data_IF_469065046462
#
_entry.id   IF_469065046462
#
_cell.length_a   1.000
_cell.length_b   1.000
_cell.length_c   1.000
_cell.angle_alpha   90.00
_cell.angle_beta   90.00
_cell.angle_gamma   90.00
#
_symmetry.space_group_name_H-M   'P 1'
#
loop_
_entity.id
_entity.type
_entity.pdbx_description
1 polymer ?
#
# COMPACT_ATOMS: atom_id res chain seq x y z
N UNK A 1 -16.40 29.71 4.00
CA UNK A 1 -16.39 28.32 4.66
C UNK A 1 -15.18 27.46 4.93
N UNK A 2 -15.12 27.00 6.35
CA UNK A 2 -13.81 26.41 6.87
C UNK A 2 -14.33 25.13 5.88
N UNK A 3 -13.24 24.25 5.09
CA UNK A 3 -13.70 23.33 4.70
C UNK A 3 -13.82 22.08 5.73
N UNK A 4 -14.47 21.34 6.33
CA UNK A 4 -14.41 19.92 6.82
C UNK A 4 -12.89 19.20 7.45
N UNK A 5 -12.45 19.17 8.25
CA UNK A 5 -11.36 19.05 8.57
C UNK A 5 -11.21 17.42 8.31
N UNK A 6 -10.35 16.93 7.01
CA UNK A 6 -9.92 15.48 6.77
C UNK A 6 -9.98 15.08 7.99
N UNK A 7 -10.48 13.39 7.92
CA UNK A 7 -10.51 12.54 8.78
C UNK A 7 -9.17 12.22 8.77
N UNK A 8 -8.48 12.09 10.26
CA UNK A 8 -7.03 11.70 10.38
C UNK A 8 -7.42 10.63 11.57
N UNK A 9 -6.75 9.10 10.82
CA UNK A 9 -7.10 8.13 11.59
C UNK A 9 -5.63 7.55 12.19
N UNK A 10 -5.63 7.41 13.95
CA UNK A 10 -4.63 7.08 14.54
C UNK A 10 -3.43 5.81 13.72
N UNK A 11 -1.92 5.75 13.70
CA UNK A 11 -1.77 4.44 13.12
C UNK A 11 -1.71 4.01 14.07
N UNK A 12 -1.59 2.36 13.75
CA UNK A 12 -1.47 1.16 14.73
C UNK A 12 -0.47 0.20 13.82
N UNK A 13 0.32 -0.55 14.64
CA UNK A 13 1.21 -1.93 14.56
C UNK A 13 0.26 -2.41 13.61
N UNK A 14 0.83 -3.02 12.68
CA UNK A 14 0.60 -4.18 12.16
C UNK A 14 1.07 -5.44 13.21
N UNK A 15 0.06 -6.48 12.78
CA UNK A 15 0.48 -7.80 13.11
C UNK A 15 1.27 -8.68 12.01
N UNK A 16 2.25 -9.30 12.14
CA UNK A 16 2.76 -10.23 10.86
C UNK A 16 1.66 -10.75 10.69
N UNK A 17 1.50 -11.13 9.46
CA UNK A 17 0.98 -12.25 8.66
C UNK A 17 1.38 -13.76 9.08
N UNK A 18 0.68 -14.68 9.39
CA UNK A 18 1.68 -15.65 9.30
C UNK A 18 1.31 -16.04 7.83
N UNK A 19 2.19 -16.96 7.50
CA UNK A 19 2.47 -17.61 6.17
C UNK A 19 1.38 -18.73 5.79
N UNK A 20 0.67 -17.93 5.33
CA UNK A 20 -0.54 -18.61 4.58
C UNK A 20 -0.05 -19.23 2.67
N UNK A 21 -0.13 -20.67 2.89
CA UNK A 21 -0.50 -21.51 1.37
C UNK A 21 -2.14 -21.28 1.43
N UNK A 22 -2.05 -20.40 0.22
CA UNK A 22 -3.35 -20.56 -0.29
C UNK A 22 -4.06 -21.47 -1.33
N UNK A 23 -3.86 -22.74 -1.53
CA UNK A 23 -4.55 -22.58 -3.34
C UNK A 23 -6.20 -21.73 -3.36
N UNK A 24 -5.79 -21.00 -4.07
CA UNK A 24 -6.98 -20.61 -4.78
C UNK A 24 -8.07 -21.34 -5.64
N UNK A 25 -9.38 -22.11 -5.33
CA UNK A 25 -10.07 -22.99 -6.36
C UNK A 25 -10.94 -21.90 -6.85
N UNK A 26 -10.22 -22.32 -8.34
CA UNK A 26 -10.63 -21.22 -9.35
C UNK A 26 -11.72 -21.94 -10.61
N UNK A 27 -12.61 -23.08 -9.83
CA UNK A 27 -12.79 -24.12 -10.92
C UNK A 27 -14.23 -24.01 -11.20
N UNK A 28 -14.81 -23.37 -10.86
CA UNK A 28 -16.42 -23.11 -11.22
C UNK A 28 -16.96 -21.97 -11.90
N UNK A 29 -17.71 -22.33 -13.01
CA UNK A 29 -18.32 -21.37 -14.26
C UNK A 29 -19.06 -20.67 -12.85
N UNK A 30 -18.31 -19.00 -13.85
CA UNK A 30 -19.16 -18.12 -12.90
C UNK A 30 -20.06 -17.17 -13.76
N UNK A 31 -21.20 -16.85 -12.98
CA UNK A 31 -22.27 -15.41 -13.71
C UNK A 31 -21.47 -14.26 -13.82
N UNK A 32 -21.66 -13.49 -14.60
CA UNK A 32 -21.00 -12.21 -14.48
C UNK A 32 -20.60 -11.28 -13.36
N UNK A 33 -21.44 -11.39 -12.40
CA UNK A 33 -21.64 -10.88 -10.88
C UNK A 33 -20.38 -11.92 -10.34
N UNK A 34 -20.54 -12.81 -10.29
CA UNK A 34 -19.38 -14.25 -9.61
C UNK A 34 -18.16 -13.69 -10.18
N UNK A 35 -17.95 -13.38 -11.34
CA UNK A 35 -16.69 -13.39 -12.15
C UNK A 35 -16.13 -12.01 -11.53
N UNK A 36 -16.87 -11.22 -11.51
CA UNK A 36 -16.70 -9.54 -10.47
C UNK A 36 -16.25 -9.35 -9.49
N UNK A 37 -16.59 -10.16 -8.62
CA UNK A 37 -16.09 -10.66 -7.55
C UNK A 37 -14.98 -11.26 -7.44
N UNK A 38 -14.61 -12.33 -8.24
CA UNK A 38 -13.81 -13.24 -8.07
C UNK A 38 -12.19 -12.06 -8.46
N UNK A 39 -12.84 -11.36 -9.47
CA UNK A 39 -11.36 -10.32 -9.97
C UNK A 39 -11.08 -9.55 -8.72
N UNK A 40 -11.95 -8.80 -8.46
CA UNK A 40 -11.97 -8.30 -7.02
C UNK A 40 -11.13 -8.96 -6.00
N UNK A 41 -11.77 -9.86 -5.30
CA UNK A 41 -10.86 -10.68 -4.50
C UNK A 41 -9.44 -11.23 -5.06
N UNK A 42 -9.19 -11.29 -5.94
CA UNK A 42 -7.53 -11.83 -6.66
C UNK A 42 -6.48 -10.19 -6.36
N UNK A 43 -7.68 -9.18 -6.98
CA UNK A 43 -6.82 -7.85 -6.90
C UNK A 43 -6.34 -7.64 -5.47
N UNK A 44 -7.79 -7.95 -4.89
CA UNK A 44 -7.73 -7.61 -2.71
C UNK A 44 -6.20 -8.33 -2.15
N UNK A 45 -6.59 -9.83 -2.56
CA UNK A 45 -5.37 -10.71 -2.17
C UNK A 45 -3.84 -10.16 -3.01
N UNK A 46 -4.04 -9.92 -4.34
CA UNK A 46 -2.56 -9.76 -4.64
C UNK A 46 -2.25 -8.22 -3.82
N UNK A 47 -2.99 -7.31 -4.10
CA UNK A 47 -2.49 -6.42 -2.67
C UNK A 47 -2.50 -6.78 -1.61
N UNK A 48 -2.93 -7.35 -0.93
CA UNK A 48 -2.65 -7.58 0.21
C UNK A 48 -1.00 -8.62 0.83
N UNK A 49 -0.67 -9.43 -0.28
CA UNK A 49 0.42 -10.09 -0.54
C UNK A 49 1.40 -9.51 -0.91
N UNK A 50 1.25 -8.02 -1.10
CA UNK A 50 2.52 -7.44 -1.81
C UNK A 50 2.27 -6.41 -0.32
N UNK A 51 1.55 -5.61 0.42
CA UNK A 51 1.54 -5.31 1.94
C UNK A 51 2.40 -6.54 2.63
N UNK A 52 1.89 -7.63 3.10
CA UNK A 52 3.02 -8.59 3.89
C UNK A 52 3.89 -8.85 3.39
N UNK A 53 4.37 -8.98 1.92
CA UNK A 53 6.02 -8.84 1.18
C UNK A 53 6.78 -7.84 2.02
N UNK A 54 6.23 -6.51 1.45
CA UNK A 54 6.80 -5.32 2.29
C UNK A 54 6.97 -5.23 3.95
N UNK A 55 5.76 -5.71 4.55
CA UNK A 55 6.02 -5.81 6.13
C UNK A 55 7.17 -6.13 6.22
N UNK A 56 7.23 -7.98 5.83
CA UNK A 56 8.13 -8.59 6.04
C UNK A 56 9.70 -8.14 5.84
N UNK A 57 9.63 -7.36 4.64
CA UNK A 57 11.10 -7.04 4.09
C UNK A 57 11.73 -6.24 5.56
N UNK A 58 10.69 -5.27 5.89
CA UNK A 58 10.88 -3.83 6.61
C UNK A 58 11.25 -4.48 8.06
N UNK A 59 10.30 -5.95 8.75
CA UNK A 59 10.82 -6.14 9.87
C UNK A 59 12.54 -6.82 9.96
N UNK A 60 12.69 -7.36 8.77
CA UNK A 60 14.04 -7.53 8.99
C UNK A 60 15.24 -6.29 8.86
N UNK A 61 14.57 -5.44 8.22
CA UNK A 61 15.40 -4.22 8.37
C UNK A 61 15.17 -3.20 9.99
N UNK A 62 14.51 -4.19 10.61
CA UNK A 62 14.67 -3.94 12.18
C UNK A 62 13.40 -2.39 12.19
N UNK A 63 12.60 -2.36 11.19
CA UNK A 63 11.87 -1.21 11.60
C UNK A 63 10.01 -2.01 12.01
N UNK A 64 9.23 -1.60 12.84
CA UNK A 64 7.55 -2.03 13.06
C UNK A 64 6.64 -0.74 12.29
N UNK A 65 6.16 -1.97 11.41
CA UNK A 65 5.04 -0.92 10.38
C UNK A 65 3.96 -0.59 11.20
N UNK A 66 3.72 0.06 10.23
CA UNK A 66 2.27 0.50 10.92
C UNK A 66 1.36 0.86 9.76
N UNK A 67 -0.09 1.11 10.33
CA UNK A 67 -0.68 1.10 9.25
C UNK A 67 -2.33 1.73 9.81
N UNK A 68 -2.93 2.35 8.77
CA UNK A 68 -4.46 2.62 8.80
C UNK A 68 -5.41 2.88 8.05
N UNK A 69 -6.46 3.30 8.13
CA UNK A 69 -7.37 3.23 7.13
C UNK A 69 -6.96 3.95 5.76
N UNK A 70 -6.30 4.80 5.78
CA UNK A 70 -5.72 5.70 4.48
C UNK A 70 -4.70 5.11 4.01
N UNK A 71 -3.32 4.82 4.76
CA UNK A 71 -1.75 4.86 4.57
C UNK A 71 -1.65 2.80 4.72
N UNK A 72 -1.00 2.62 3.56
CA UNK A 72 -0.96 0.66 3.48
C UNK A 72 -0.21 0.64 4.48
N UNK A 73 1.21 1.45 4.06
CA UNK A 73 2.11 0.96 5.55
C UNK A 73 2.89 2.24 5.72
N UNK A 74 3.14 2.76 6.96
CA UNK A 74 4.28 3.51 7.59
C UNK A 74 5.32 2.80 7.71
N UNK A 75 6.40 3.40 8.12
CA UNK A 75 7.56 2.30 9.03
C UNK A 75 8.65 3.69 9.17
N UNK A 76 9.57 3.34 10.35
CA UNK A 76 11.00 4.03 10.37
C UNK A 76 11.89 3.06 10.46
N UNK A 77 12.49 3.20 9.37
CA UNK A 77 13.78 2.25 9.05
C UNK A 77 14.83 2.81 10.11
N UNK A 78 15.27 2.00 10.70
CA UNK A 78 16.41 2.74 11.66
C UNK A 78 17.68 3.19 10.99
N UNK A 79 18.21 3.98 10.78
CA UNK A 79 19.38 4.71 10.57
C UNK A 79 19.00 5.80 8.67
N UNK A 80 17.61 5.31 8.32
CA UNK A 80 17.36 5.22 6.88
C UNK A 80 15.89 6.46 6.88
N UNK A 81 15.19 6.74 8.11
CA UNK A 81 14.23 7.50 8.41
C UNK A 81 12.97 7.02 8.33
N UNK A 82 11.88 7.73 7.91
CA UNK A 82 10.72 7.63 8.01
C UNK A 82 9.84 7.91 6.51
N UNK A 83 8.98 6.69 6.12
CA UNK A 83 8.45 6.35 4.59
C UNK A 83 6.77 6.22 4.99
N UNK A 84 6.41 6.83 3.86
CA UNK A 84 5.10 6.13 3.42
C UNK A 84 4.90 5.13 2.61
N UNK A 85 4.33 4.11 2.44
CA UNK A 85 4.37 3.27 1.49
C UNK A 85 3.11 3.22 1.03
N UNK A 86 3.00 3.43 -0.38
CA UNK A 86 1.17 2.65 -1.29
C UNK A 86 1.70 1.68 -2.02
N UNK A 87 0.47 0.94 -2.16
CA UNK A 87 0.96 -0.04 -2.80
C UNK A 87 0.26 -0.14 -3.77
N UNK A 88 0.45 -0.56 -4.95
CA UNK A 88 -0.37 -0.77 -6.54
C UNK A 88 -0.37 -2.48 -6.60
N UNK A 89 -1.45 -3.05 -6.77
CA UNK A 89 -1.12 -4.25 -7.40
C UNK A 89 -0.68 -4.61 -8.92
N UNK A 90 -0.52 -3.47 -9.71
CA UNK A 90 -0.38 -3.74 -11.21
C UNK A 90 -1.54 -4.00 -11.76
N UNK A 91 -1.12 -4.73 -12.53
CA UNK A 91 -2.53 -5.33 -13.63
C UNK A 91 -2.69 -3.99 -15.23
N UNK A 92 -4.21 -3.80 -15.29
CA UNK A 92 -4.44 -2.80 -16.19
C UNK A 92 -4.27 -1.58 -15.81
N UNK A 93 -3.54 -0.88 -16.74
CA UNK A 93 -3.70 1.10 -16.38
C UNK A 93 -2.82 1.31 -15.56
N UNK A 94 -1.55 1.00 -15.46
CA UNK A 94 -0.16 0.99 -14.99
C UNK A 94 -0.02 2.17 -14.43
N UNK A 95 -0.25 3.10 -15.63
CA UNK A 95 0.48 4.87 -15.56
C UNK A 95 -1.39 5.38 -14.43
N UNK A 96 -2.60 5.10 -14.98
CA UNK A 96 -3.40 5.55 -13.90
C UNK A 96 -3.03 5.10 -11.95
N UNK A 97 -2.83 3.72 -12.24
CA UNK A 97 -2.32 3.38 -10.73
C UNK A 97 -1.18 4.37 -10.14
N UNK A 98 -0.13 4.53 -10.93
CA UNK A 98 1.51 5.10 -10.91
C UNK A 98 0.66 6.63 -10.37
N UNK A 99 -0.14 7.37 -11.34
CA UNK A 99 -0.51 8.36 -10.71
C UNK A 99 -1.16 8.97 -9.49
N UNK A 100 -2.46 7.68 -9.18
CA UNK A 100 -3.13 8.06 -8.34
C UNK A 100 -2.32 7.46 -7.05
N UNK A 101 -1.69 6.86 -7.07
CA UNK A 101 -0.50 6.61 -6.16
C UNK A 101 0.44 7.16 -5.15
N UNK A 102 0.85 7.80 -6.28
CA UNK A 102 1.18 9.12 -6.22
C UNK A 102 0.63 10.46 -5.40
N UNK A 103 -0.68 10.62 -5.84
CA UNK A 103 -1.88 11.43 -5.32
C UNK A 103 -1.50 11.17 -3.91
N UNK A 104 -2.12 9.96 -3.69
CA UNK A 104 -2.81 9.99 -2.33
C UNK A 104 -1.13 9.77 -1.45
N UNK A 105 -0.04 9.56 -1.86
CA UNK A 105 0.86 9.72 -1.39
C UNK A 105 1.37 10.97 -0.64
N UNK A 106 1.08 12.09 -1.78
CA UNK A 106 1.49 13.49 -0.90
C UNK A 106 -0.38 13.78 0.14
N UNK A 107 -1.23 13.18 -0.93
CA UNK A 107 -1.93 13.71 0.56
C UNK A 107 -2.17 13.67 1.55
N UNK A 108 -1.75 11.93 1.87
CA UNK A 108 -1.12 11.54 3.16
C UNK A 108 -0.31 11.98 4.04
N UNK A 109 0.72 12.51 3.26
CA UNK A 109 2.15 13.05 4.30
C UNK A 109 1.52 14.49 4.41
N UNK A 110 0.68 15.18 3.29
CA UNK A 110 0.15 16.24 3.92
C UNK A 110 -0.59 16.19 5.32
N UNK A 111 -1.60 15.25 5.19
CA UNK A 111 -2.67 15.13 6.57
C UNK A 111 -2.08 14.60 7.55
N UNK A 112 -1.31 13.83 7.09
CA UNK A 112 -0.59 13.34 8.66
C UNK A 112 0.75 13.95 8.90
N UNK A 113 1.18 15.08 8.81
CA UNK A 113 2.01 15.68 8.91
C UNK A 113 2.38 15.59 10.62
N UNK A 114 1.30 16.08 11.23
CA UNK A 114 1.34 16.28 12.71
C UNK A 114 1.34 15.10 13.58
N UNK A 115 1.18 14.08 13.13
CA UNK A 115 1.10 12.73 13.50
C UNK A 115 2.39 11.56 13.65
N UNK A 116 2.55 11.49 12.24
CA UNK A 116 4.19 10.56 11.57
C UNK A 116 5.45 11.59 12.13
N UNK A 117 5.21 13.04 12.25
CA UNK A 117 6.54 13.09 12.87
C UNK A 117 7.52 14.37 11.92
N UNK A 118 6.60 15.04 11.38
CA UNK A 118 7.24 16.23 10.42
C UNK A 118 8.03 15.76 9.47
N UNK A 119 8.85 16.78 8.66
CA UNK A 119 8.88 17.43 7.36
C UNK A 119 10.12 15.95 6.72
N UNK A 120 10.39 15.21 7.07
CA UNK A 120 11.31 14.15 6.71
C UNK A 120 11.15 12.76 6.06
N UNK A 121 9.92 13.01 5.65
CA UNK A 121 9.18 11.52 5.44
C UNK A 121 9.41 11.20 4.08
N UNK A 122 9.28 10.52 3.34
CA UNK A 122 9.95 9.70 1.94
C UNK A 122 8.82 8.98 1.58
N UNK A 123 8.60 9.32 0.53
CA UNK A 123 7.36 8.48 -0.53
C UNK A 123 7.79 7.30 -1.21
N UNK A 124 7.17 6.21 -0.97
CA UNK A 124 7.51 5.37 -1.58
C UNK A 124 6.15 4.61 -2.21
N UNK A 125 6.32 4.71 -3.77
CA UNK A 125 5.00 3.77 -4.44
C UNK A 125 5.90 2.30 -4.76
N UNK A 126 5.15 1.07 -4.02
CA UNK A 126 5.54 -0.54 -4.38
C UNK A 126 4.45 -0.66 -5.29
N UNK A 127 5.46 -1.06 -6.21
CA UNK A 127 4.61 -2.37 -7.45
C UNK A 127 5.08 -3.48 -7.28
N UNK A 128 4.31 -4.60 -8.01
CA UNK A 128 5.03 -6.09 -8.02
C UNK A 128 5.96 -6.01 -8.58
N UNK A 129 6.11 -5.08 -10.15
CA UNK A 129 7.11 -5.17 -11.01
C UNK A 129 7.71 -4.00 -11.22
N UNK A 130 8.64 -3.70 -11.89
CA UNK A 130 9.32 -2.39 -12.28
C UNK A 130 8.69 -1.74 -13.05
N UNK A 131 8.45 -0.48 -13.23
CA UNK A 131 7.41 0.25 -14.35
C UNK A 131 7.92 -0.24 -15.52
N UNK A 132 7.16 -0.37 -16.94
CA UNK A 132 7.94 -0.46 -18.18
C UNK A 132 8.46 0.61 -19.11
N UNK A 133 8.58 1.82 -17.92
CA UNK A 133 8.83 2.94 -18.93
C UNK A 133 10.09 3.33 -17.98
N UNK A 134 11.65 3.40 -17.92
CA UNK A 134 12.41 3.44 -17.70
C UNK A 134 12.59 5.25 -16.66
N UNK A 135 11.70 5.86 -16.92
CA UNK A 135 12.12 7.35 -16.22
C UNK A 135 10.77 6.81 -14.84
N UNK A 136 9.68 6.31 -14.82
CA UNK A 136 8.96 6.05 -13.69
C UNK A 136 9.70 5.54 -12.00
N UNK A 137 10.90 4.46 -12.55
CA UNK A 137 11.76 3.96 -11.43
C UNK A 137 12.55 5.26 -11.08
N UNK A 138 12.77 6.59 -11.90
CA UNK A 138 13.75 7.34 -11.36
C UNK A 138 12.84 8.53 -10.73
#
# INVERSE_FOLDING_TARGET
VPQPMAEVYPLRERIAAPPVAHPYDRRREMSDPQLRRIKLQRRNLAHKELIDKMDAWLRRLGAQPKENDHIDLFATIPRDGSFIFEMKSGGESIMEQIRKGLSQLYEYRYRYRGVIGGNNISLCLVLPEAPPIPWMAD
#
